data_IF_490280368114
#
_entry.id   IF_490280368114
#
_cell.length_a   1.000
_cell.length_b   1.000
_cell.length_c   1.000
_cell.angle_alpha   90.00
_cell.angle_beta   90.00
_cell.angle_gamma   90.00
#
_symmetry.space_group_name_H-M   'P 1'
#
loop_
_entity.id
_entity.type
_entity.pdbx_description
1 polymer ?
#
# COMPACT_ATOMS: atom_id res chain seq x y z
N UNK A 1 -12.11 28.54 -3.26
CA UNK A 1 -11.92 27.49 -4.34
C UNK A 1 -12.73 26.35 -3.78
N UNK A 2 -13.93 25.65 -4.17
CA UNK A 2 -15.10 25.17 -4.05
C UNK A 2 -13.64 23.38 -3.42
N UNK A 3 -14.73 22.46 -2.46
CA UNK A 3 -13.88 21.79 -2.06
C UNK A 3 -13.82 20.30 -2.91
N UNK A 4 -14.88 20.55 -4.07
CA UNK A 4 -14.65 20.00 -5.24
C UNK A 4 -13.38 19.86 -5.88
N UNK A 5 -12.75 21.24 -6.07
CA UNK A 5 -12.01 21.54 -6.96
C UNK A 5 -10.79 21.32 -6.37
N UNK A 6 -10.10 21.60 -4.79
CA UNK A 6 -9.06 21.70 -3.83
C UNK A 6 -9.11 19.97 -3.98
N UNK A 7 -9.90 19.13 -4.44
CA UNK A 7 -9.67 17.59 -3.91
C UNK A 7 -9.10 17.33 -5.23
N UNK A 8 -9.70 17.75 -6.39
CA UNK A 8 -9.43 17.69 -7.69
C UNK A 8 -8.18 17.84 -8.31
N UNK A 9 -7.77 18.90 -7.66
CA UNK A 9 -6.65 19.02 -8.13
C UNK A 9 -5.54 18.62 -6.78
N UNK A 10 -5.47 18.11 -5.98
CA UNK A 10 -4.74 17.30 -4.73
C UNK A 10 -4.70 15.91 -5.75
N UNK A 11 -5.39 15.51 -6.39
CA UNK A 11 -5.69 13.91 -6.65
C UNK A 11 -4.91 14.17 -8.54
N UNK A 12 -4.91 14.84 -8.83
CA UNK A 12 -4.07 15.62 -9.93
C UNK A 12 -2.93 15.73 -9.92
N UNK A 13 -2.24 16.16 -8.83
CA UNK A 13 -1.05 16.47 -8.30
C UNK A 13 -0.46 15.30 -8.00
N UNK A 14 -1.26 14.42 -6.98
CA UNK A 14 -0.50 13.22 -6.87
C UNK A 14 -0.60 11.91 -7.72
N UNK A 15 -1.66 12.10 -8.80
CA UNK A 15 -1.15 11.23 -9.99
C UNK A 15 -0.14 11.73 -10.97
N UNK A 16 0.59 13.11 -10.58
CA UNK A 16 1.80 13.50 -11.77
C UNK A 16 2.54 13.07 -11.32
N UNK A 17 2.75 13.28 -9.73
CA UNK A 17 4.09 12.26 -9.03
C UNK A 17 4.15 10.70 -8.97
N UNK A 18 2.64 10.23 -8.88
CA UNK A 18 3.17 8.88 -9.37
C UNK A 18 3.79 8.22 -10.44
N UNK A 19 3.40 9.54 -11.57
CA UNK A 19 4.04 9.05 -12.91
C UNK A 19 5.48 9.52 -12.88
N UNK A 20 5.55 10.52 -12.39
CA UNK A 20 7.25 10.66 -12.27
C UNK A 20 7.81 9.66 -11.63
N UNK A 21 7.31 9.26 -10.42
CA UNK A 21 8.03 8.06 -9.54
C UNK A 21 8.09 6.56 -10.86
N UNK A 22 7.26 6.47 -11.30
CA UNK A 22 7.30 5.46 -12.44
C UNK A 22 8.43 5.51 -13.71
N UNK A 23 8.38 6.57 -13.83
CA UNK A 23 9.41 7.36 -15.00
C UNK A 23 10.56 6.75 -14.16
N UNK A 24 11.13 7.30 -13.13
CA UNK A 24 12.23 7.02 -12.03
C UNK A 24 12.40 5.69 -11.90
N UNK A 25 11.55 5.01 -11.59
CA UNK A 25 11.93 3.36 -11.74
C UNK A 25 12.25 2.62 -13.11
N UNK A 26 11.74 3.01 -13.94
CA UNK A 26 11.78 2.48 -15.49
C UNK A 26 13.03 2.69 -15.53
N UNK A 27 14.13 3.79 -15.05
CA UNK A 27 15.51 3.80 -15.18
C UNK A 27 16.29 2.81 -14.82
N UNK A 28 15.67 2.58 -13.62
CA UNK A 28 16.43 1.53 -12.89
C UNK A 28 16.54 -0.01 -13.09
N UNK A 29 18.06 -0.69 -12.84
CA UNK A 29 18.31 -2.24 -13.41
C UNK A 29 16.78 -3.21 -12.72
N UNK A 30 16.02 -4.43 -13.49
CA UNK A 30 15.30 -4.79 -13.26
C UNK A 30 15.30 -5.27 -11.48
N UNK A 31 16.71 -5.72 -10.64
CA UNK A 31 16.11 -5.63 -9.54
C UNK A 31 15.88 -4.56 -8.59
N UNK A 32 16.85 -3.24 -8.89
CA UNK A 32 16.28 -2.39 -8.06
C UNK A 32 14.75 -2.09 -8.34
N UNK A 33 14.17 -2.27 -9.52
CA UNK A 33 12.94 -2.20 -9.87
C UNK A 33 11.94 -3.04 -8.57
N UNK A 34 12.29 -4.08 -8.28
CA UNK A 34 11.56 -4.54 -7.44
C UNK A 34 11.42 -4.57 -5.77
N UNK A 35 12.92 -3.65 -5.56
CA UNK A 35 12.92 -3.21 -4.33
C UNK A 35 11.92 -2.32 -4.00
N UNK A 36 11.19 -1.75 -5.22
CA UNK A 36 10.13 -0.30 -5.06
C UNK A 36 8.94 -1.32 -5.62
N UNK A 37 9.33 -2.37 -5.79
CA UNK A 37 7.63 -2.14 -6.17
C UNK A 37 6.57 -2.05 -5.46
N UNK A 38 6.60 -2.96 -4.20
CA UNK A 38 5.68 -2.45 -2.68
C UNK A 38 5.12 -0.96 -2.97
N UNK A 39 6.44 -0.35 -2.71
CA UNK A 39 6.15 1.01 -2.44
C UNK A 39 4.75 1.77 -4.03
N UNK A 40 5.43 1.49 -5.03
CA UNK A 40 4.25 1.73 -5.75
C UNK A 40 3.55 1.02 -6.20
N UNK A 41 3.09 0.18 -5.36
CA UNK A 41 1.43 -0.61 -5.11
C UNK A 41 0.55 0.32 -4.82
N UNK A 42 1.82 0.46 -3.36
CA UNK A 42 0.64 1.10 -2.10
C UNK A 42 0.70 2.72 -2.44
N UNK A 43 1.20 3.59 -2.93
CA UNK A 43 0.84 4.61 -3.76
C UNK A 43 -0.22 4.36 -4.75
N UNK A 44 -0.20 3.63 -5.62
CA UNK A 44 -1.46 3.20 -6.44
C UNK A 44 -2.76 2.71 -5.75
N UNK A 45 -2.71 2.58 -4.10
CA UNK A 45 -3.75 2.13 -3.52
C UNK A 45 -4.02 3.38 -2.72
N UNK A 46 -3.02 4.27 -2.35
CA UNK A 46 -3.30 5.64 -2.16
C UNK A 46 -4.40 6.57 -2.74
N UNK A 47 -4.22 6.27 -4.04
CA UNK A 47 -4.87 7.09 -5.17
C UNK A 47 -5.97 6.66 -5.46
N UNK A 48 -5.61 5.29 -5.04
CA UNK A 48 -7.42 4.96 -5.36
C UNK A 48 -8.76 5.25 -4.05
N UNK A 49 -8.34 5.73 -2.90
CA UNK A 49 -8.62 5.81 -1.99
C UNK A 49 -9.11 7.76 -1.96
N UNK A 50 -7.81 8.32 -2.82
CA UNK A 50 -8.15 9.06 -2.93
C UNK A 50 -9.08 9.51 -4.07
N UNK A 51 -9.31 9.37 -4.45
CA UNK A 51 -10.49 9.33 -5.93
C UNK A 51 -11.48 8.78 -5.23
N UNK A 52 -12.04 7.86 -4.38
CA UNK A 52 -13.36 7.43 -3.62
C UNK A 52 -13.70 8.35 -2.45
N UNK A 53 -12.83 9.28 -1.71
CA UNK A 53 -12.79 9.66 -0.59
C UNK A 53 -12.76 11.52 -0.59
N UNK A 54 -13.41 12.27 -0.41
CA UNK A 54 -13.06 13.48 -0.18
C UNK A 54 -12.57 14.37 1.18
N UNK A 55 -11.68 15.43 1.01
CA UNK A 55 -11.08 15.47 2.31
C UNK A 55 -11.63 17.30 2.44
N UNK A 56 -11.56 17.72 3.66
CA UNK A 56 -11.94 18.78 4.02
C UNK A 56 -11.45 19.48 3.34
N UNK A 57 -11.92 21.17 3.15
CA UNK A 57 -10.98 22.38 2.40
C UNK A 57 -9.33 22.12 3.32
N UNK A 58 -9.32 22.35 4.43
CA UNK A 58 -8.44 22.80 4.94
C UNK A 58 -7.18 21.88 4.91
N UNK A 59 -7.57 20.65 5.24
CA UNK A 59 -6.90 18.98 4.94
C UNK A 59 -6.35 19.45 3.32
N UNK A 60 -6.96 19.14 2.43
CA UNK A 60 -6.96 19.74 1.15
C UNK A 60 -5.68 20.48 0.96
N UNK A 61 -6.28 21.82 1.33
CA UNK A 61 -4.80 22.52 1.30
C UNK A 61 -4.03 22.21 1.86
N UNK A 62 -3.98 22.27 2.66
CA UNK A 62 -2.65 21.71 3.90
C UNK A 62 -1.43 20.79 2.82
N UNK A 63 -2.14 19.42 2.51
CA UNK A 63 -1.17 18.66 1.07
C UNK A 63 -1.18 19.32 0.27
N UNK A 64 -2.33 20.13 -0.41
CA UNK A 64 -1.77 20.47 -1.30
C UNK A 64 -0.23 21.88 -1.35
N UNK A 65 -0.05 22.15 -0.56
CA UNK A 65 1.28 22.67 -0.02
C UNK A 65 2.83 21.83 -0.06
N UNK A 66 2.41 20.97 -0.31
CA UNK A 66 3.14 20.03 -0.04
C UNK A 66 4.02 19.42 -1.43
N UNK A 67 5.16 19.46 -1.97
CA UNK A 67 5.80 19.37 -3.42
C UNK A 67 5.32 17.94 -3.89
N UNK A 68 5.65 16.93 -2.85
CA UNK A 68 5.44 15.29 -2.39
C UNK A 68 4.03 14.86 -2.05
N UNK A 69 2.71 15.22 -2.02
CA UNK A 69 1.82 14.80 -0.84
C UNK A 69 1.48 13.03 -1.22
N UNK A 70 1.78 12.91 -1.72
CA UNK A 70 1.68 11.09 -2.35
C UNK A 70 2.81 10.51 -1.07
N UNK A 71 3.57 11.19 -1.25
CA UNK A 71 4.82 10.30 -0.82
C UNK A 71 4.69 10.71 0.96
N UNK A 72 4.53 11.76 1.06
CA UNK A 72 3.98 12.56 2.50
C UNK A 72 3.07 10.92 3.32
N UNK A 73 1.90 10.76 2.17
CA UNK A 73 0.86 9.93 2.91
C UNK A 73 1.69 8.83 2.63
N UNK A 74 2.04 8.25 1.64
CA UNK A 74 3.02 7.09 1.90
C UNK A 74 3.31 6.59 3.10
N UNK A 75 4.60 7.41 3.61
CA UNK A 75 5.65 7.04 4.53
C UNK A 75 4.61 7.62 5.95
N UNK A 76 3.67 8.10 5.80
CA UNK A 76 2.71 8.34 7.48
C UNK A 76 2.18 6.71 7.27
N UNK A 77 1.59 6.38 6.27
CA UNK A 77 0.82 5.12 5.85
C UNK A 77 1.81 4.00 6.65
N UNK A 78 3.08 4.16 6.00
CA UNK A 78 4.01 2.71 6.46
C UNK A 78 4.73 2.89 8.16
N UNK A 79 4.12 4.08 8.39
CA UNK A 79 4.97 4.17 9.98
C UNK A 79 3.79 3.69 10.68
N UNK A 80 2.28 3.34 10.61
CA UNK A 80 1.35 2.95 11.34
C UNK A 80 1.60 1.32 10.80
N UNK A 81 1.48 1.01 9.89
CA UNK A 81 1.19 -0.43 9.37
C UNK A 81 2.59 -1.37 9.10
N UNK A 82 3.68 -1.05 9.47
CA UNK A 82 4.92 -1.82 9.16
C UNK A 82 4.69 -3.17 10.73
N UNK A 83 4.58 -3.20 11.51
CA UNK A 83 4.85 -3.31 12.36
C UNK A 83 3.21 -5.05 12.73
N UNK A 84 2.11 -4.01 11.88
CA UNK A 84 0.95 -4.88 12.14
C UNK A 84 0.91 -5.71 10.65
N UNK A 85 1.46 -5.12 10.16
CA UNK A 85 1.85 -6.68 8.70
C UNK A 85 2.73 -7.79 8.82
N UNK A 86 3.48 -7.64 9.52
CA UNK A 86 4.58 -8.37 9.93
C UNK A 86 3.60 -9.39 11.05
N UNK A 87 2.82 -8.89 12.03
CA UNK A 87 1.98 -9.96 12.99
C UNK A 87 1.06 -10.65 12.10
N UNK A 88 0.19 -9.54 11.30
CA UNK A 88 -0.57 -10.46 9.86
C UNK A 88 -0.19 -11.76 9.44
N UNK A 89 1.32 -11.31 8.49
CA UNK A 89 2.03 -12.22 8.09
C UNK A 89 2.07 -13.63 8.60
N UNK A 90 2.76 -13.44 10.27
CA UNK A 90 3.18 -14.46 11.24
C UNK A 90 1.63 -15.18 11.61
N UNK A 91 0.94 -14.42 11.80
CA UNK A 91 -0.21 -15.14 12.29
C UNK A 91 -0.72 -16.21 10.96
N UNK A 92 -0.28 -15.48 9.71
CA UNK A 92 -0.77 -16.32 8.46
C UNK A 92 -0.15 -17.86 8.43
N UNK A 93 1.68 -17.46 8.43
CA UNK A 93 1.97 -18.81 8.89
C UNK A 93 1.78 -19.33 9.89
N UNK A 94 1.75 -19.18 10.91
CA UNK A 94 1.08 -20.09 12.03
C UNK A 94 -0.30 -21.00 11.46
N UNK A 95 -0.98 -20.35 10.93
CA UNK A 95 -2.49 -20.67 10.60
C UNK A 95 -2.40 -21.90 9.56
N UNK A 96 -1.56 -21.51 8.82
CA UNK A 96 -1.31 -22.62 7.52
C UNK A 96 -0.47 -23.63 8.41
N UNK A 97 0.30 -23.35 9.21
CA UNK A 97 1.45 -24.82 9.40
C UNK A 97 0.28 -25.41 9.89
N UNK A 98 -0.50 -25.05 10.99
CA UNK A 98 -1.37 -25.64 11.91
C UNK A 98 -2.34 -26.78 10.70
N UNK A 99 -2.78 -26.17 9.65
CA UNK A 99 -4.05 -26.49 8.86
C UNK A 99 -2.91 -27.78 8.13
N UNK A 100 -1.90 -27.84 8.04
CA UNK A 100 -0.87 -28.42 7.25
C UNK A 100 -0.80 -30.09 8.59
N UNK A 101 -0.30 -29.72 9.63
CA UNK A 101 -0.32 -30.80 10.34
C UNK A 101 -1.06 -31.01 11.26
N UNK A 102 -2.73 -30.97 10.94
CA UNK A 102 -4.10 -31.67 11.11
C UNK A 102 -4.05 -32.42 10.00
N UNK A 103 -4.22 -32.14 8.63
CA UNK A 103 -4.33 -33.12 7.79
C UNK A 103 -3.46 -33.78 7.76
N UNK A 104 -2.18 -33.97 8.11
CA UNK A 104 -1.16 -35.06 8.23
C UNK A 104 -1.29 -35.68 9.05
N UNK A 105 -2.17 -35.60 10.89
CA UNK A 105 -2.09 -36.15 11.89
C UNK A 105 -3.28 -36.74 10.87
N UNK A 106 -4.50 -36.63 10.33
CA UNK A 106 -5.51 -37.41 9.77
C UNK A 106 -5.45 -38.43 8.60
N UNK A 107 -4.52 -37.89 8.17
CA UNK A 107 -4.00 -39.25 6.73
C UNK A 107 -2.90 -40.26 7.25
N UNK A 108 -2.16 -40.38 8.75
CA UNK A 108 -1.87 -40.88 9.42
C UNK A 108 -2.45 -41.78 9.80
N UNK A 109 -3.49 -41.24 10.87
CA UNK A 109 -4.98 -42.18 11.29
C UNK A 109 -5.51 -43.21 10.40
N UNK A 110 -5.89 -42.12 9.51
CA UNK A 110 -6.66 -43.32 8.35
C UNK A 110 -5.23 -44.81 7.85
N UNK A 111 -3.98 -43.98 7.60
CA UNK A 111 -3.31 -45.60 6.75
C UNK A 111 -3.17 -46.22 8.75
N UNK A 112 -3.25 -46.00 9.47
CA UNK A 112 -3.28 -47.28 10.56
C UNK A 112 -4.12 -47.98 10.57
N UNK A 113 -5.61 -47.87 10.07
CA UNK A 113 -6.22 -48.91 10.24
C UNK A 113 -6.48 -49.82 8.77
#
# INVERSE_FOLDING_TARGET
>A
MTNIMLNTQLYQKMCAEQEQYKAYLLTLPPAEILDHASEYICRENILMAMENNDLNNARAKALLKSSTPLADVYNKYTSWEHSRQQEEIWNAVEARSGEVLRAEFSAAQRSER
#
